data_IF_199433009254
#
_entry.id   IF_199433009254
#
_cell.length_a   1.000
_cell.length_b   1.000
_cell.length_c   1.000
_cell.angle_alpha   90.00
_cell.angle_beta   90.00
_cell.angle_gamma   90.00
#
_symmetry.space_group_name_H-M   'P 1'
#
loop_
_entity.id
_entity.type
_entity.pdbx_description
1 polymer ?
#
# COMPACT_ATOMS: atom_id res chain seq x y z
N UNK A 1 -30.54 34.20 18.63
CA UNK A 1 -30.34 32.47 18.37
C UNK A 1 -30.09 32.02 17.15
N UNK A 2 -28.90 31.74 16.94
CA UNK A 2 -28.10 31.50 15.64
C UNK A 2 -28.33 30.47 15.74
N UNK A 3 -28.48 29.23 14.71
CA UNK A 3 -28.37 28.00 14.87
C UNK A 3 -26.86 27.75 14.29
N UNK A 4 -25.80 26.55 15.19
CA UNK A 4 -24.60 26.11 14.96
C UNK A 4 -24.68 25.64 13.92
N UNK A 5 -24.08 25.78 12.86
CA UNK A 5 -24.04 24.98 11.12
C UNK A 5 -22.88 23.67 11.33
N UNK A 6 -22.85 23.19 13.21
CA UNK A 6 -22.22 21.87 12.87
C UNK A 6 -22.54 20.75 12.25
N UNK A 7 -21.97 20.64 11.41
CA UNK A 7 -21.34 19.50 10.92
C UNK A 7 -22.38 17.89 10.36
N UNK A 8 -23.17 18.29 9.10
CA UNK A 8 -23.33 17.20 8.49
C UNK A 8 -22.33 16.70 7.64
N UNK A 9 -22.10 15.37 7.79
CA UNK A 9 -21.16 15.28 6.88
C UNK A 9 -22.07 14.15 5.74
N UNK A 10 -22.96 14.99 5.03
CA UNK A 10 -23.69 14.28 4.28
C UNK A 10 -23.20 13.55 2.83
N UNK A 11 -22.41 12.01 3.10
CA UNK A 11 -21.93 11.44 2.20
C UNK A 11 -23.49 10.88 1.25
N UNK A 12 -23.16 11.28 -0.37
CA UNK A 12 -24.31 10.06 -1.08
C UNK A 12 -23.77 9.17 -2.00
N UNK A 13 -24.15 8.22 -2.64
CA UNK A 13 -24.13 7.00 -2.97
C UNK A 13 -23.39 7.63 -4.54
N UNK A 14 -21.75 7.28 -4.98
CA UNK A 14 -21.18 7.71 -6.17
C UNK A 14 -21.44 6.63 -7.03
N UNK A 15 -21.39 5.63 -6.45
CA UNK A 15 -21.19 3.90 -7.47
C UNK A 15 -20.85 2.83 -6.20
N UNK A 16 -22.05 1.98 -6.93
CA UNK A 16 -21.86 0.39 -6.31
C UNK A 16 -21.43 -0.45 -7.35
N UNK A 17 -20.59 -1.66 -6.40
CA UNK A 17 -20.53 -2.45 -6.99
C UNK A 17 -20.29 -3.90 -6.45
N UNK A 18 -21.62 -4.96 -7.24
CA UNK A 18 -21.82 -5.94 -6.68
C UNK A 18 -20.76 -7.12 -6.62
N UNK A 19 -20.48 -7.26 -5.14
CA UNK A 19 -19.36 -8.81 -5.31
C UNK A 19 -20.37 -9.97 -5.20
N UNK A 20 -19.18 -11.09 -5.71
CA UNK A 20 -20.30 -12.32 -5.84
C UNK A 20 -20.50 -13.22 -4.76
N UNK A 21 -19.72 -12.64 -3.50
CA UNK A 21 -19.98 -13.48 -2.48
C UNK A 21 -19.93 -12.30 -1.12
N UNK A 22 -20.04 -12.45 -0.12
CA UNK A 22 -20.01 -11.44 1.39
C UNK A 22 -17.84 -11.49 1.41
N UNK A 23 -17.97 -10.13 1.95
CA UNK A 23 -17.29 -10.10 2.89
C UNK A 23 -16.43 -10.45 4.06
N UNK A 24 -15.46 -10.57 4.82
CA UNK A 24 -15.12 -9.77 5.85
C UNK A 24 -15.26 -8.56 6.91
N UNK A 25 -15.16 -8.28 8.04
CA UNK A 25 -14.98 -7.09 8.39
C UNK A 25 -13.95 -6.29 8.03
N UNK A 26 -12.74 -7.09 8.28
CA UNK A 26 -11.16 -6.68 7.93
C UNK A 26 -10.73 -6.85 6.49
N UNK A 27 -11.79 -7.46 5.52
CA UNK A 27 -11.88 -7.75 4.18
C UNK A 27 -11.51 -6.56 3.33
N UNK A 28 -11.38 -5.27 3.74
CA UNK A 28 -10.86 -4.10 2.57
C UNK A 28 -9.19 -3.31 3.04
N UNK A 29 -9.00 -2.94 2.68
CA UNK A 29 -7.58 -2.75 2.58
C UNK A 29 -7.49 -1.65 1.18
N UNK A 30 -6.36 -0.27 1.79
CA UNK A 30 -5.66 0.37 0.73
C UNK A 30 -4.95 -0.02 0.22
N UNK A 31 -4.70 -0.46 -1.47
CA UNK A 31 -2.77 -0.86 -1.88
C UNK A 31 -2.29 -0.07 -2.29
N UNK A 32 -2.88 1.34 -3.14
CA UNK A 32 -2.42 1.95 -3.89
C UNK A 32 -2.55 3.51 -2.93
N UNK A 33 -1.90 4.96 -3.60
CA UNK A 33 -2.78 6.14 -3.41
C UNK A 33 -4.11 6.10 -3.71
N UNK A 34 -4.73 5.64 -4.79
CA UNK A 34 -6.22 5.72 -5.14
C UNK A 34 -6.81 4.27 -5.51
N UNK A 35 -6.08 3.30 -4.92
CA UNK A 35 -6.35 1.71 -5.16
C UNK A 35 -6.93 1.28 -3.91
N UNK A 36 -8.01 0.52 -3.72
CA UNK A 36 -8.84 -0.15 -2.69
C UNK A 36 -9.14 -1.70 -3.04
N UNK A 37 -8.33 -2.54 -2.12
CA UNK A 37 -8.96 -4.19 -2.09
C UNK A 37 -10.02 -4.46 -1.58
N UNK A 38 -10.82 -5.53 -1.66
CA UNK A 38 -11.83 -5.80 -1.24
C UNK A 38 -11.44 -7.65 -1.75
N UNK A 39 -11.55 -8.39 -0.30
CA UNK A 39 -11.57 -9.46 -0.20
C UNK A 39 -13.02 -9.98 -0.12
N UNK A 40 -12.83 -11.27 -0.79
CA UNK A 40 -14.43 -11.92 -0.15
C UNK A 40 -14.37 -13.10 0.66
N UNK A 41 -15.04 -14.12 0.63
CA UNK A 41 -15.15 -15.30 1.36
C UNK A 41 -15.01 -16.47 0.60
N UNK A 42 -15.12 -16.10 -0.79
CA UNK A 42 -14.78 -17.10 -1.81
C UNK A 42 -13.57 -17.14 -2.37
N UNK A 43 -12.73 -16.10 -1.95
CA UNK A 43 -11.17 -16.07 -2.40
C UNK A 43 -11.30 -15.10 -3.68
N UNK A 44 -11.89 -14.55 -3.71
CA UNK A 44 -12.05 -13.50 -5.14
C UNK A 44 -11.64 -12.38 -4.59
N UNK A 45 -10.32 -11.47 -4.69
CA UNK A 45 -10.08 -10.12 -4.73
C UNK A 45 -10.08 -9.38 -5.65
N UNK A 46 -10.91 -7.99 -5.50
CA UNK A 46 -11.31 -7.11 -6.31
C UNK A 46 -10.31 -6.13 -6.37
N UNK A 47 -9.81 -5.19 -6.72
CA UNK A 47 -9.24 -4.02 -6.40
C UNK A 47 -10.74 -2.78 -7.06
N UNK A 48 -10.96 -1.73 -6.88
CA UNK A 48 -11.36 -0.54 -6.89
C UNK A 48 -10.72 0.89 -7.61
N UNK A 49 -10.53 1.15 -8.39
CA UNK A 49 -10.10 2.70 -8.73
C UNK A 49 -10.95 3.14 -9.40
N UNK A 50 -11.01 4.84 -9.38
CA UNK A 50 -11.13 5.94 -10.71
C UNK A 50 -10.18 5.97 -11.38
N UNK A 51 -11.09 5.54 -12.71
CA UNK A 51 -10.04 5.72 -14.32
C UNK A 51 -10.53 7.19 -14.86
N UNK A 52 -9.82 8.02 -15.27
CA UNK A 52 -9.68 8.93 -15.92
C UNK A 52 -9.69 8.11 -17.67
N UNK A 53 -10.99 8.50 -18.47
CA UNK A 53 -11.35 7.93 -20.03
C UNK A 53 -11.59 9.28 -20.92
N UNK A 54 -10.87 9.98 -21.00
CA UNK A 54 -10.80 11.05 -21.80
C UNK A 54 -11.90 12.17 -21.32
N UNK A 55 -11.41 12.61 -20.27
CA UNK A 55 -11.83 14.23 -19.22
C UNK A 55 -13.45 13.17 -18.55
N UNK A 56 -13.34 11.95 -18.62
CA UNK A 56 -14.50 11.33 -17.79
C UNK A 56 -14.15 10.41 -16.82
N UNK A 57 -14.21 10.49 -15.08
CA UNK A 57 -13.59 9.63 -14.33
C UNK A 57 -15.04 8.57 -14.07
N UNK A 58 -14.42 7.25 -14.36
CA UNK A 58 -15.11 6.07 -13.78
C UNK A 58 -15.04 5.42 -12.61
N UNK A 59 -15.95 4.72 -12.17
CA UNK A 59 -15.46 3.51 -10.79
C UNK A 59 -15.03 2.26 -11.70
N UNK A 60 -13.76 1.32 -11.97
CA UNK A 60 -13.80 0.47 -12.44
C UNK A 60 -13.72 -0.53 -11.31
N UNK A 61 -13.97 -1.70 -11.10
CA UNK A 61 -13.57 -3.13 -10.20
C UNK A 61 -13.09 -3.87 -11.00
N UNK A 62 -11.84 -4.41 -10.60
CA UNK A 62 -11.20 -5.27 -11.60
C UNK A 62 -10.57 -6.69 -10.52
N UNK A 63 -11.54 -7.95 -10.77
CA UNK A 63 -11.21 -8.77 -10.03
C UNK A 63 -9.77 -9.21 -10.16
N UNK A 64 -8.37 -9.60 -9.29
CA UNK A 64 -7.48 -10.11 -9.17
C UNK A 64 -6.97 -11.16 -9.18
N UNK A 65 -6.19 -11.69 -9.86
CA UNK A 65 -5.47 -12.68 -9.68
C UNK A 65 -4.22 -13.09 -8.89
N UNK A 66 -5.10 -14.29 -7.90
CA UNK A 66 -3.56 -14.29 -7.14
C UNK A 66 -2.88 -15.93 -7.29
N UNK A 67 -1.83 -16.43 -7.04
CA UNK A 67 -1.35 -18.17 -7.01
C UNK A 67 -1.83 -18.14 -5.98
N UNK A 68 -2.21 -19.61 -5.85
CA UNK A 68 -1.82 -20.75 -4.53
C UNK A 68 -3.18 -20.21 -3.52
N UNK A 69 -3.99 -19.43 -3.62
CA UNK A 69 -5.24 -18.95 -3.01
C UNK A 69 -6.37 -20.39 -3.40
N UNK A 70 -6.20 -21.42 -2.48
CA UNK A 70 -7.42 -22.48 -2.24
C UNK A 70 -8.47 -22.12 -2.83
N UNK A 71 -9.53 -22.96 -3.68
CA UNK A 71 -10.49 -22.77 -4.43
C UNK A 71 -11.29 -22.28 -3.16
N UNK A 72 -11.19 -22.88 -2.06
CA UNK A 72 -12.65 -23.16 -1.20
C UNK A 72 -11.94 -22.15 0.15
N UNK A 73 -11.02 -21.17 -0.40
CA UNK A 73 -10.33 -20.53 0.88
C UNK A 73 -11.42 -19.10 0.98
N UNK A 74 -11.77 -18.98 2.04
CA UNK A 74 -12.46 -18.43 3.21
C UNK A 74 -11.58 -17.23 3.47
N UNK A 75 -11.58 -15.63 2.79
CA UNK A 75 -10.54 -15.24 3.41
C UNK A 75 -11.01 -14.46 4.53
N UNK A 76 -10.31 -14.45 5.58
CA UNK A 76 -10.75 -13.76 6.79
C UNK A 76 -10.40 -11.97 7.28
N UNK A 77 -8.92 -11.37 6.58
CA UNK A 77 -8.24 -10.84 6.65
C UNK A 77 -7.66 -10.14 5.08
N UNK A 78 -7.20 -9.30 5.09
CA UNK A 78 -6.30 -8.71 4.00
C UNK A 78 -6.01 -7.16 4.54
N UNK A 79 -4.64 -7.15 3.92
CA UNK A 79 -4.13 -5.94 4.15
C UNK A 79 -2.77 -5.84 2.90
N UNK A 80 -2.61 -4.27 2.80
CA UNK A 80 -1.52 -4.07 1.61
C UNK A 80 -0.41 -2.68 2.00
N UNK A 81 0.50 -2.97 1.20
CA UNK A 81 1.82 -1.77 1.65
C UNK A 81 2.52 -2.17 0.57
N UNK A 82 3.01 -1.00 -0.19
CA UNK A 82 4.08 -0.44 -0.77
C UNK A 82 5.57 -0.39 -0.43
N UNK A 83 6.31 -1.29 -0.72
CA UNK A 83 7.95 -1.33 -0.55
C UNK A 83 8.49 0.12 -1.44
N UNK A 84 9.34 0.37 -0.49
CA UNK A 84 10.00 1.43 -0.80
C UNK A 84 11.49 0.60 -1.14
N UNK A 85 11.85 1.86 -2.22
CA UNK A 85 14.07 1.71 -2.81
C UNK A 85 14.56 0.60 -1.87
N UNK A 86 15.36 -0.57 -2.27
CA UNK A 86 15.30 -0.25 -3.80
C UNK A 86 14.14 -1.65 -4.56
N UNK A 87 13.76 -2.64 -3.80
CA UNK A 87 12.61 -3.32 -3.94
C UNK A 87 11.48 -2.81 -4.39
N UNK A 88 10.92 -2.01 -4.83
CA UNK A 88 9.99 -1.57 -5.20
C UNK A 88 9.07 -2.34 -5.38
N UNK A 89 7.71 -2.55 -5.14
CA UNK A 89 5.88 -2.66 -5.59
C UNK A 89 4.96 -2.98 -4.26
N UNK A 90 3.66 -3.16 -4.59
CA UNK A 90 2.86 -3.63 -4.19
C UNK A 90 3.27 -4.74 -3.29
N UNK A 91 3.15 -5.00 -1.67
CA UNK A 91 2.56 -6.39 -1.43
C UNK A 91 1.46 -6.67 -0.76
N UNK A 92 0.90 -7.83 -0.48
CA UNK A 92 -0.83 -8.22 -0.19
C UNK A 92 -0.63 -8.90 0.96
N UNK A 93 -0.88 -8.95 2.05
CA UNK A 93 -0.90 -10.21 3.16
C UNK A 93 -2.35 -10.50 3.02
N UNK A 94 -2.32 -12.00 3.11
CA UNK A 94 -3.85 -12.05 3.02
C UNK A 94 -3.91 -13.60 3.76
N UNK A 95 -4.89 -13.87 4.83
CA UNK A 95 -5.34 -14.68 5.62
C UNK A 95 -6.48 -15.37 5.25
N UNK A 96 -6.19 -17.32 5.47
CA UNK A 96 -7.21 -17.57 5.32
C UNK A 96 -7.05 -18.86 7.17
N UNK A 97 -7.94 -19.15 7.94
CA UNK A 97 -8.15 -19.87 8.75
C UNK A 97 -6.45 -19.61 9.97
N UNK A 98 -5.80 -20.62 9.46
CA UNK A 98 -4.60 -20.61 10.17
C UNK A 98 -3.36 -19.65 9.38
N UNK A 99 -3.83 -19.76 8.34
CA UNK A 99 -2.19 -19.40 7.39
C UNK A 99 -2.11 -18.28 6.65
N UNK A 100 -0.85 -17.14 6.81
CA UNK A 100 -0.18 -15.98 6.17
C UNK A 100 0.00 -16.05 5.07
N UNK A 101 -0.43 -15.66 3.93
CA UNK A 101 0.40 -15.62 2.25
C UNK A 101 0.31 -14.29 2.44
N UNK A 102 1.45 -13.39 2.18
CA UNK A 102 2.29 -12.49 1.82
C UNK A 102 2.64 -12.73 0.12
N UNK A 103 1.59 -11.67 -0.52
CA UNK A 103 2.34 -12.07 -2.27
C UNK A 103 2.93 -10.22 -2.45
N UNK A 104 4.05 -10.55 -3.44
CA UNK A 104 4.11 -9.05 -4.23
C UNK A 104 3.84 -9.25 -5.71
N UNK A 105 3.20 -7.89 -5.88
CA UNK A 105 2.92 -7.81 -7.11
C UNK A 105 4.11 -7.66 -8.07
N UNK A 106 3.61 -8.49 -9.21
CA UNK A 106 4.83 -8.34 -10.62
C UNK A 106 3.89 -8.05 -11.54
N UNK A 107 4.81 -7.18 -12.29
CA UNK A 107 4.22 -6.27 -13.11
C UNK A 107 5.69 -6.43 -14.45
N UNK A 108 5.35 -7.77 -15.14
CA UNK A 108 5.61 -7.83 -16.62
C UNK A 108 6.04 -6.54 -17.36
N UNK A 109 7.45 -6.50 -17.72
CA UNK A 109 7.59 -5.19 -18.43
C UNK A 109 6.69 -5.13 -19.69
N UNK A 110 5.65 -5.89 -20.10
CA UNK A 110 5.08 -5.79 -21.24
C UNK A 110 3.32 -6.19 -20.95
N UNK A 111 2.98 -6.03 -20.19
CA UNK A 111 1.35 -6.81 -19.54
C UNK A 111 0.91 -5.58 -18.98
N UNK A 112 -0.21 -5.21 -19.08
CA UNK A 112 -1.15 -4.28 -18.54
C UNK A 112 -1.97 -5.26 -17.33
N UNK A 113 -1.66 -6.54 -17.27
CA UNK A 113 -2.24 -7.83 -16.47
C UNK A 113 -1.00 -8.04 -15.57
N UNK A 114 -0.65 -7.19 -14.76
CA UNK A 114 -0.02 -8.49 -13.60
C UNK A 114 -0.48 -9.35 -12.77
N UNK A 115 0.63 -9.62 -12.19
CA UNK A 115 0.12 -11.14 -11.34
C UNK A 115 0.53 -10.92 -9.76
N UNK A 116 0.36 -11.39 -8.73
CA UNK A 116 0.19 -11.45 -7.35
C UNK A 116 1.24 -12.84 -7.51
N UNK A 117 2.30 -12.74 -6.91
CA UNK A 117 3.10 -14.03 -7.07
C UNK A 117 3.42 -14.13 -5.16
N UNK A 118 3.19 -15.47 -5.01
CA UNK A 118 3.64 -15.68 -3.63
C UNK A 118 4.86 -15.66 -2.89
N UNK A 119 5.39 -14.43 -2.23
CA UNK A 119 6.40 -14.60 -1.64
C UNK A 119 6.71 -15.15 0.25
N UNK A 120 5.97 -15.07 0.69
CA UNK A 120 6.17 -15.92 1.95
C UNK A 120 4.96 -16.61 2.54
N UNK A 121 5.13 -17.41 3.19
CA UNK A 121 3.72 -17.85 4.09
C UNK A 121 4.01 -18.28 5.33
N UNK A 122 2.88 -18.21 6.08
CA UNK A 122 3.14 -18.85 7.51
C UNK A 122 2.10 -19.17 8.04
N UNK A 123 2.04 -20.63 8.87
CA UNK A 123 1.14 -20.98 9.74
C UNK A 123 1.42 -20.80 11.17
N UNK A 124 -0.07 -20.69 11.94
CA UNK A 124 -0.21 -20.01 12.87
C UNK A 124 -1.17 -21.58 13.88
N UNK A 125 -0.94 -21.56 15.31
CA UNK A 125 -1.28 -22.83 15.94
C UNK A 125 -2.59 -22.33 16.20
N UNK A 126 -3.61 -20.87 16.44
CA UNK A 126 -4.59 -20.53 16.26
C UNK A 126 -4.98 -19.42 15.15
N UNK A 127 -6.64 -19.69 14.94
CA UNK A 127 -6.92 -18.83 13.57
C UNK A 127 -6.42 -17.18 14.17
N UNK A 128 -6.39 -17.22 12.59
CA UNK A 128 -6.52 -15.23 12.56
C UNK A 128 -7.80 -14.77 12.07
N UNK A 129 -7.50 -13.41 12.62
CA UNK A 129 -8.69 -12.85 12.82
C UNK A 129 -8.21 -11.59 11.81
N UNK A 130 -7.37 -10.80 12.39
CA UNK A 130 -6.99 -9.28 11.33
C UNK A 130 -5.34 -9.17 11.59
N UNK A 131 -4.92 -8.80 9.83
CA UNK A 131 -3.49 -8.24 9.93
C UNK A 131 -3.04 -6.79 9.56
N UNK A 132 -2.67 -5.94 10.20
CA UNK A 132 -2.03 -4.66 9.80
C UNK A 132 -0.87 -4.59 9.51
N UNK A 133 -0.02 -4.03 8.55
CA UNK A 133 0.90 -3.25 8.72
C UNK A 133 1.36 -2.04 9.05
N UNK A 134 1.96 -1.38 9.89
CA UNK A 134 1.77 0.02 10.74
C UNK A 134 3.07 0.11 10.78
N UNK A 135 3.45 1.06 11.56
CA UNK A 135 4.72 1.97 11.59
C UNK A 135 4.25 1.60 13.75
N UNK A 136 4.18 1.02 14.96
CA UNK A 136 3.80 0.60 16.13
C UNK A 136 4.94 1.36 16.85
N UNK A 137 6.56 1.67 16.83
CA UNK A 137 7.09 2.62 17.62
C UNK A 137 7.51 4.02 16.88
N UNK A 138 6.67 4.32 15.80
CA UNK A 138 7.17 5.76 15.41
C UNK A 138 8.29 6.55 14.67
N UNK A 139 9.38 4.84 14.40
CA UNK A 139 10.98 5.07 13.84
C UNK A 139 10.83 5.25 12.28
N UNK A 140 9.07 4.74 11.66
CA UNK A 140 9.89 4.26 10.16
C UNK A 140 9.69 2.86 9.64
N UNK A 141 10.06 2.07 10.95
CA UNK A 141 10.18 0.24 11.02
C UNK A 141 8.80 0.18 10.77
N UNK A 142 8.01 -0.66 9.76
CA UNK A 142 7.02 -1.40 9.81
C UNK A 142 6.77 -2.34 10.52
N UNK A 143 6.27 -2.69 11.37
CA UNK A 143 5.38 -4.18 12.01
C UNK A 143 4.13 -4.58 11.43
N UNK A 144 4.24 -6.18 11.36
CA UNK A 144 3.00 -6.92 11.06
C UNK A 144 2.75 -7.40 11.97
N UNK A 145 1.28 -6.66 12.36
CA UNK A 145 0.44 -7.29 14.04
C UNK A 145 -0.27 -7.89 13.14
N UNK A 146 -0.43 -9.16 13.41
CA UNK A 146 -1.58 -10.58 13.73
C UNK A 146 -2.16 -10.66 14.59
N UNK A 147 -3.58 -10.63 14.49
CA UNK A 147 -4.33 -10.97 15.67
C UNK A 147 -5.12 -12.15 15.54
N UNK A 148 -5.14 -12.94 16.55
CA UNK A 148 -5.29 -14.28 16.47
C UNK A 148 -6.97 -14.55 17.87
N UNK A 149 -7.52 -15.27 17.70
CA UNK A 149 -8.11 -15.77 18.30
C UNK A 149 -7.32 -16.07 20.17
N UNK A 150 -6.22 -16.32 20.15
CA UNK A 150 -5.34 -16.60 21.30
C UNK A 150 -4.53 -15.46 21.81
N UNK A 151 -4.73 -14.10 20.83
CA UNK A 151 -4.12 -12.98 21.50
C UNK A 151 -3.24 -12.80 20.30
N UNK A 152 -2.34 -11.45 19.98
CA UNK A 152 -1.43 -10.46 19.39
C UNK A 152 -0.03 -11.49 18.99
N UNK A 153 0.04 -11.44 17.92
CA UNK A 153 1.68 -11.51 17.32
C UNK A 153 2.06 -10.25 16.65
N UNK A 154 3.27 -9.98 17.56
CA UNK A 154 3.76 -8.76 16.14
C UNK A 154 5.22 -9.42 15.71
N UNK A 155 5.32 -9.01 14.44
CA UNK A 155 6.42 -9.66 13.24
C UNK A 155 6.88 -8.38 13.07
N UNK A 156 8.18 -8.54 13.03
CA UNK A 156 9.33 -7.14 12.73
C UNK A 156 10.42 -7.53 11.81
N UNK A 157 10.66 -6.77 10.73
CA UNK A 157 11.38 -7.30 9.87
C UNK A 157 12.85 -7.32 10.35
N UNK A 158 14.02 -8.22 9.76
CA UNK A 158 15.45 -8.53 10.56
C UNK A 158 15.84 -7.02 10.75
N UNK A 159 16.37 -6.91 11.76
CA UNK A 159 17.28 -5.53 12.14
C UNK A 159 19.02 -5.46 11.44
N UNK A 160 19.05 -6.67 10.93
CA UNK A 160 20.41 -6.66 10.27
C UNK A 160 20.05 -6.25 8.49
N UNK A 161 18.56 -6.86 8.09
CA UNK A 161 18.79 -6.18 6.37
C UNK A 161 18.29 -5.02 6.93
N UNK A 162 17.48 -4.73 8.28
CA UNK A 162 17.30 -3.41 8.16
C UNK A 162 18.10 -2.27 7.76
N UNK A 163 19.45 -2.76 9.07
CA UNK A 163 20.35 -1.81 8.78
C UNK A 163 21.52 -1.76 7.41
N UNK A 164 21.40 -2.82 6.70
CA UNK A 164 22.04 -2.66 5.19
C UNK A 164 21.03 -1.97 4.35
N UNK A 165 19.71 -1.96 4.77
CA UNK A 165 18.67 -1.23 3.85
C UNK A 165 18.99 0.26 4.32
N UNK A 166 19.03 0.74 5.27
CA UNK A 166 19.22 2.45 5.75
C UNK A 166 20.09 2.26 5.71
N UNK A 167 21.36 2.23 5.18
CA UNK A 167 23.23 2.26 5.16
C UNK A 167 23.22 2.49 3.39
N UNK A 168 22.19 1.70 2.52
CA UNK A 168 22.29 1.72 0.93
C UNK A 168 21.28 3.24 1.03
N UNK A 169 20.14 3.05 1.57
CA UNK A 169 19.21 4.16 0.98
C UNK A 169 20.45 5.77 1.86
N UNK A 170 21.00 5.59 2.66
CA UNK A 170 21.82 6.88 3.18
C UNK A 170 23.17 7.00 2.03
N UNK A 171 23.81 5.88 1.87
CA UNK A 171 24.47 5.85 0.68
C UNK A 171 24.02 7.05 -0.55
N UNK A 172 23.05 6.16 -0.82
CA UNK A 172 22.14 7.00 -2.89
C UNK A 172 21.77 8.53 -2.17
N UNK A 173 21.25 8.76 -0.72
CA UNK A 173 20.69 10.23 -0.51
C UNK A 173 22.26 10.94 -1.11
N UNK A 174 23.35 10.44 0.07
CA UNK A 174 24.67 11.21 0.04
C UNK A 174 24.83 11.70 -1.74
N UNK A 175 25.16 10.70 -2.20
CA UNK A 175 25.49 10.59 -3.78
C UNK A 175 24.49 11.71 -4.32
N UNK A 176 23.24 12.26 -4.08
CA UNK A 176 22.03 12.57 -5.45
C UNK A 176 22.36 14.20 -4.38
N UNK A 177 22.80 14.58 -3.05
CA UNK A 177 23.21 15.77 -2.56
C UNK A 177 24.82 16.43 -3.18
N UNK A 178 25.65 15.29 -3.23
CA UNK A 178 26.97 15.96 -4.22
C UNK A 178 26.71 16.20 -5.26
N UNK A 179 25.56 15.81 -6.29
CA UNK A 179 25.73 15.75 -7.74
C UNK A 179 24.76 17.01 -8.05
N UNK A 180 24.04 17.85 -7.04
CA UNK A 180 23.55 18.95 -7.63
C UNK A 180 24.23 20.19 -7.49
N UNK A 181 24.70 21.09 -8.34
CA UNK A 181 26.26 22.06 -8.85
C UNK A 181 25.44 23.17 -7.88
N UNK A 182 26.47 23.87 -7.24
CA UNK A 182 26.07 25.16 -6.40
C UNK A 182 26.09 26.12 -7.59
N UNK A 183 24.77 26.99 -7.35
CA UNK A 183 23.90 27.93 -8.19
C UNK A 183 25.04 29.43 -8.07
N UNK A 184 25.85 29.57 -8.94
CA UNK A 184 26.44 30.94 -8.79
C UNK A 184 25.90 32.13 -8.18
N UNK A 185 26.17 32.99 -7.06
CA UNK A 185 25.64 34.21 -7.11
C UNK A 185 25.75 35.37 -8.28
N UNK A 186 25.03 35.83 -8.77
CA UNK A 186 24.98 36.68 -9.67
C UNK A 186 25.50 38.28 -9.15
N UNK A 187 26.47 38.41 -9.03
CA UNK A 187 27.18 40.04 -8.67
C UNK A 187 26.54 41.08 -10.09
N UNK A 188 26.45 41.47 -9.73
CA UNK A 188 25.34 43.20 -9.86
C UNK A 188 26.71 43.69 -10.90
N UNK A 189 27.09 44.09 -11.52
CA UNK A 189 27.56 45.17 -12.12
C UNK A 189 26.93 46.13 -12.58
N UNK A 190 26.79 47.22 -11.36
CA UNK A 190 26.06 48.47 -11.56
C UNK A 190 27.44 49.25 -12.56
N UNK A 191 26.93 49.91 -13.59
CA UNK A 191 27.75 50.85 -14.60
C UNK A 191 27.18 52.18 -15.09
N UNK A 192 26.81 52.75 -13.72
CA UNK A 192 26.85 54.41 -13.88
C UNK A 192 27.95 55.30 -14.44
N UNK A 193 27.68 55.31 -15.66
CA UNK A 193 28.95 56.61 -16.40
C UNK A 193 28.22 57.31 -17.67
N UNK A 194 27.15 58.53 -17.51
CA UNK A 194 27.49 59.81 -17.50
C UNK A 194 27.52 60.29 -19.01
N UNK A 195 26.83 61.21 -19.33
CA UNK A 195 26.34 62.31 -20.50
C UNK A 195 27.47 62.38 -21.28
N UNK A 196 26.63 62.79 -22.51
CA UNK A 196 26.85 64.06 -23.48
C UNK A 196 25.90 64.94 -23.39
#
# INVERSE_FOLDING_TARGET
MLSNPEASCPFVEDSFSRFPSQSNIYGLCQAGENELLAATLKGKVVCFRYQDLQQKIRPVAKELQFTYIPVDAEIVSIDAFNKSPPNRGLVVGITFIKDLLCYKFQQPSCSIEGKFQLMWRRSFKSSLLSIIYLDLTGDGLKELAILTIKGLHVLQHSLSSTADLVLQRLASRVAKISATPKIHPNINHDTEQTEQ
#
